data_IF_836232102000
#
_entry.id   IF_836232102000
#
_cell.length_a   1.000
_cell.length_b   1.000
_cell.length_c   1.000
_cell.angle_alpha   90.00
_cell.angle_beta   90.00
_cell.angle_gamma   90.00
#
_symmetry.space_group_name_H-M   'P 1'
#
loop_
_entity.id
_entity.type
_entity.pdbx_description
1 polymer ?
#
# COMPACT_ATOMS: atom_id res chain seq x y z
N UNK A 1 -10.45 17.76 9.94
CA UNK A 1 -11.97 16.36 9.90
C UNK A 1 -12.29 16.83 8.80
N UNK A 2 -12.14 16.09 7.34
CA UNK A 2 -13.01 15.77 6.39
C UNK A 2 -13.99 15.50 6.68
N UNK A 3 -15.20 15.87 6.49
CA UNK A 3 -16.64 15.81 6.83
C UNK A 3 -17.14 14.97 7.97
N UNK A 4 -16.59 15.82 9.05
CA UNK A 4 -16.58 15.16 10.59
C UNK A 4 -16.29 13.92 10.94
N UNK A 5 -15.44 13.26 10.26
CA UNK A 5 -15.30 12.33 10.39
C UNK A 5 -13.71 11.64 10.84
N UNK A 6 -13.15 11.11 11.41
CA UNK A 6 -11.56 10.82 12.07
C UNK A 6 -11.36 10.20 11.33
N UNK A 7 -10.15 10.30 10.28
CA UNK A 7 -9.28 8.84 9.59
C UNK A 7 -8.08 8.81 10.14
N UNK A 8 -7.72 7.58 10.62
CA UNK A 8 -6.43 7.16 10.98
C UNK A 8 -5.66 6.17 10.11
N UNK A 9 -4.57 6.90 10.16
CA UNK A 9 -4.03 5.83 8.53
C UNK A 9 -2.71 4.95 9.44
N UNK A 10 -2.84 3.39 9.19
CA UNK A 10 -1.59 2.85 9.14
C UNK A 10 -1.04 2.63 7.66
N UNK A 11 0.37 2.78 7.52
CA UNK A 11 0.99 2.29 6.45
C UNK A 11 1.73 0.78 6.63
N UNK A 12 1.20 -0.38 6.19
CA UNK A 12 1.55 -1.79 6.42
C UNK A 12 3.03 -1.95 5.70
N UNK A 13 3.96 -2.37 6.43
CA UNK A 13 5.17 -3.16 5.78
C UNK A 13 5.62 -4.01 6.57
N UNK A 14 6.63 -4.83 5.88
CA UNK A 14 7.23 -6.12 6.35
C UNK A 14 7.85 -6.11 7.75
N UNK A 15 7.98 -5.06 8.46
CA UNK A 15 8.35 -4.55 9.30
C UNK A 15 7.34 -4.10 10.42
N UNK A 16 5.74 -3.84 10.19
CA UNK A 16 4.80 -3.66 11.27
C UNK A 16 4.36 -4.75 12.00
N UNK A 17 4.74 -4.68 13.19
CA UNK A 17 4.30 -5.26 14.49
C UNK A 17 2.64 -5.40 14.67
N UNK A 18 2.80 -6.78 15.17
CA UNK A 18 1.22 -6.87 15.66
C UNK A 18 0.50 -5.71 16.79
N UNK A 19 1.68 -5.46 17.49
CA UNK A 19 1.32 -4.13 18.31
C UNK A 19 1.01 -2.97 17.82
N UNK A 20 2.00 -2.68 16.63
CA UNK A 20 1.01 -1.57 15.92
C UNK A 20 0.05 -1.74 15.00
N UNK A 21 -0.62 -2.79 14.98
CA UNK A 21 -2.11 -2.94 14.92
C UNK A 21 -3.33 -2.50 15.79
N UNK A 22 -2.71 -3.25 17.03
CA UNK A 22 -3.11 -3.26 17.93
C UNK A 22 -3.18 -1.55 18.66
N UNK A 23 -2.50 -1.13 18.55
CA UNK A 23 -2.53 0.46 19.35
C UNK A 23 -3.39 1.20 17.74
N UNK A 24 -3.75 1.32 16.70
CA UNK A 24 -4.21 1.98 15.68
C UNK A 24 -5.42 1.82 16.11
N UNK A 25 -6.15 0.77 16.37
CA UNK A 25 -7.51 0.32 17.15
C UNK A 25 -7.69 0.58 18.19
N UNK A 26 -6.61 0.52 19.12
CA UNK A 26 -7.19 1.22 20.41
C UNK A 26 -7.07 2.87 20.37
N UNK A 27 -6.39 3.17 19.64
CA UNK A 27 -6.67 4.75 18.95
C UNK A 27 -8.00 5.02 18.91
N UNK A 28 -8.32 4.73 18.02
CA UNK A 28 -10.18 4.39 17.39
C UNK A 28 -10.86 4.42 18.48
N UNK A 29 -10.49 3.29 19.39
CA UNK A 29 -11.63 3.26 20.12
C UNK A 29 -11.58 3.99 21.58
N UNK A 30 -10.44 5.38 21.77
CA UNK A 30 -10.24 5.54 22.86
C UNK A 30 -11.20 7.09 21.76
N UNK A 31 -10.88 7.57 20.95
CA UNK A 31 -11.65 8.58 20.28
C UNK A 31 -13.36 8.73 20.38
N UNK A 32 -13.74 7.07 19.97
CA UNK A 32 -15.04 6.87 20.39
C UNK A 32 -15.65 6.75 22.06
N UNK A 33 -14.81 6.18 22.59
CA UNK A 33 -14.91 6.39 24.03
C UNK A 33 -15.08 7.27 24.55
N UNK A 34 -14.17 8.95 24.45
CA UNK A 34 -14.30 9.86 24.82
C UNK A 34 -15.05 10.40 23.75
N UNK A 35 -16.27 10.43 23.25
CA UNK A 35 -16.75 10.58 22.74
C UNK A 35 -17.09 11.95 21.49
N UNK A 36 -15.42 12.14 21.48
CA UNK A 36 -14.57 13.24 20.44
C UNK A 36 -15.72 12.81 18.67
N UNK A 37 -15.95 11.74 18.43
CA UNK A 37 -16.37 11.33 17.48
C UNK A 37 -17.23 10.06 17.60
N UNK A 38 -18.35 9.82 16.27
CA UNK A 38 -19.38 8.89 16.85
C UNK A 38 -18.71 7.97 15.72
N UNK A 39 -18.02 8.24 14.79
CA UNK A 39 -17.62 7.45 13.99
C UNK A 39 -15.83 7.45 13.68
N UNK A 40 -15.30 6.70 13.36
CA UNK A 40 -13.82 6.60 13.29
C UNK A 40 -13.16 5.62 11.71
N UNK A 41 -12.81 6.07 10.75
CA UNK A 41 -12.23 5.49 9.54
C UNK A 41 -10.34 4.81 10.19
N UNK A 42 -10.36 3.68 9.88
CA UNK A 42 -9.11 3.02 10.38
C UNK A 42 -8.83 2.61 9.15
N UNK A 43 -7.85 3.34 7.97
CA UNK A 43 -7.54 2.49 6.92
C UNK A 43 -5.74 2.28 6.98
N UNK A 44 -5.82 1.38 6.46
CA UNK A 44 -4.12 0.06 6.71
C UNK A 44 -4.54 0.25 5.02
N UNK A 45 -3.26 0.71 4.97
CA UNK A 45 -2.31 0.68 3.45
C UNK A 45 -1.76 -0.32 3.38
N UNK A 46 -1.92 -0.97 2.17
CA UNK A 46 -0.96 -2.08 1.45
C UNK A 46 -0.64 -3.62 2.74
N UNK A 47 -1.94 -3.92 3.21
CA UNK A 47 -2.20 -5.16 4.53
C UNK A 47 -1.02 -5.97 3.95
N UNK A 48 -0.99 -6.74 3.09
CA UNK A 48 -0.48 -7.98 2.13
C UNK A 48 1.13 -7.81 2.68
N UNK A 49 1.29 -6.89 3.17
CA UNK A 49 3.32 -6.47 2.98
C UNK A 49 3.29 -7.31 4.46
N UNK A 50 2.78 -7.14 5.29
CA UNK A 50 3.37 -7.25 6.47
C UNK A 50 2.68 -9.06 6.93
N UNK A 51 3.33 -9.86 7.66
CA UNK A 51 3.11 -11.13 7.59
C UNK A 51 1.92 -11.51 9.07
N UNK A 52 1.52 -10.82 9.20
CA UNK A 52 0.13 -10.63 10.31
C UNK A 52 -1.29 -10.61 9.45
N UNK A 53 -0.72 -11.54 8.65
CA UNK A 53 -1.99 -11.34 7.66
C UNK A 53 -3.86 -11.70 8.53
N UNK A 54 -3.40 -13.19 9.15
CA UNK A 54 -4.58 -13.54 10.30
C UNK A 54 -5.07 -12.77 10.95
N UNK A 55 -4.69 -11.74 11.47
CA UNK A 55 -5.06 -10.80 12.43
C UNK A 55 -5.65 -9.50 11.25
N UNK A 56 -4.96 -9.12 10.35
CA UNK A 56 -5.92 -8.03 9.25
C UNK A 56 -6.73 -9.24 8.26
N UNK A 57 -6.86 -10.16 8.70
CA UNK A 57 -8.22 -11.36 8.12
C UNK A 57 -9.16 -11.14 9.20
N UNK A 58 -8.96 -11.44 10.38
CA UNK A 58 -9.63 -11.52 11.84
C UNK A 58 -10.08 -9.93 11.67
N UNK A 59 -9.39 -8.38 11.59
CA UNK A 59 -10.05 -7.54 11.71
C UNK A 59 -11.01 -7.13 10.92
N UNK A 60 -10.93 -7.34 9.82
CA UNK A 60 -11.75 -6.99 8.33
C UNK A 60 -12.98 -7.96 8.51
N UNK A 61 -12.85 -9.13 8.43
CA UNK A 61 -14.16 -10.73 7.87
C UNK A 61 -14.65 -10.43 9.60
N UNK A 62 -14.24 -10.92 10.68
CA UNK A 62 -14.87 -11.24 11.74
C UNK A 62 -15.06 -10.22 12.97
N UNK A 63 -14.42 -8.70 12.45
CA UNK A 63 -14.25 -7.46 13.26
C UNK A 63 -13.89 -7.79 14.67
N UNK A 64 -13.05 -8.27 14.63
CA UNK A 64 -11.90 -8.41 16.24
C UNK A 64 -10.29 -8.54 15.94
N UNK A 65 -10.05 -8.00 17.34
CA UNK A 65 -8.89 -8.53 17.27
C UNK A 65 -8.47 -9.35 18.46
N UNK A 66 -7.34 -10.50 18.46
CA UNK A 66 -7.22 -10.90 18.95
C UNK A 66 -8.51 -11.70 19.93
N UNK A 67 -9.92 -12.37 19.18
CA UNK A 67 -10.86 -12.64 19.70
C UNK A 67 -11.82 -11.66 20.47
N UNK A 68 -11.09 -9.86 20.48
CA UNK A 68 -12.22 -9.22 20.89
C UNK A 68 -12.66 -8.51 20.26
N UNK A 69 -13.86 -8.44 20.32
CA UNK A 69 -14.74 -7.34 19.18
C UNK A 69 -14.13 -6.24 19.13
N UNK A 70 -13.96 -5.16 17.80
CA UNK A 70 -13.70 -4.37 17.56
C UNK A 70 -14.92 -3.03 18.23
N UNK A 71 -15.31 -2.42 18.69
CA UNK A 71 -16.11 -1.15 18.97
C UNK A 71 -16.67 -1.08 17.32
N UNK A 72 -18.27 -0.60 18.29
CA UNK A 72 -19.30 -0.30 17.18
C UNK A 72 -18.42 0.97 16.87
N UNK A 73 -19.14 2.16 15.28
CA UNK A 73 -18.66 3.21 15.03
C UNK A 73 -17.03 3.14 14.05
N UNK A 74 -16.32 2.16 14.62
CA UNK A 74 -14.80 2.52 13.82
C UNK A 74 -15.04 1.50 13.04
N UNK A 75 -14.90 2.31 11.51
CA UNK A 75 -15.05 1.53 9.92
C UNK A 75 -13.44 1.05 9.23
N UNK A 76 -13.39 0.13 8.98
CA UNK A 76 -12.14 -0.68 8.27
C UNK A 76 -12.23 -0.38 7.03
N UNK A 77 -11.01 0.45 6.73
CA UNK A 77 -10.61 0.65 4.66
C UNK A 77 -9.56 -0.18 4.85
N UNK A 78 -9.20 -1.15 4.13
CA UNK A 78 -8.08 -1.67 3.76
C UNK A 78 -7.63 -1.72 2.22
N UNK A 79 -6.49 -1.10 1.77
CA UNK A 79 -5.76 -1.29 0.59
C UNK A 79 -4.80 -2.57 0.30
N UNK A 80 -4.44 -3.26 -0.80
CA UNK A 80 -3.65 -4.32 -0.50
C UNK A 80 -3.06 -4.58 -2.14
N UNK A 81 -1.51 -4.54 -2.33
CA UNK A 81 -0.94 -4.66 -3.80
C UNK A 81 -1.45 -5.85 -4.59
N UNK A 82 -1.20 -5.96 -5.60
CA UNK A 82 -1.72 -7.12 -6.49
C UNK A 82 -1.00 -8.50 -5.84
N UNK A 83 -1.21 -9.56 -5.96
CA UNK A 83 -0.17 -10.64 -6.21
C UNK A 83 0.29 -10.98 -7.33
N UNK A 84 1.34 -10.42 -7.84
CA UNK A 84 2.12 -10.44 -9.36
C UNK A 84 3.75 -10.93 -9.28
N UNK A 85 3.56 -12.12 -10.29
CA UNK A 85 5.21 -12.46 -10.52
C UNK A 85 6.04 -11.61 -11.92
N UNK A 86 6.80 -11.49 -11.40
CA UNK A 86 8.01 -10.83 -12.25
C UNK A 86 7.99 -11.61 -13.47
N UNK A 87 7.81 -10.96 -14.68
CA UNK A 87 7.70 -11.54 -16.12
C UNK A 87 9.35 -12.63 -15.62
N UNK A 88 9.87 -13.73 -16.50
CA UNK A 88 11.26 -14.36 -16.33
C UNK A 88 12.24 -13.61 -17.34
N UNK A 89 13.05 -12.72 -17.05
CA UNK A 89 14.42 -12.06 -17.44
C UNK A 89 15.17 -13.03 -17.38
N UNK A 90 15.60 -12.79 -18.18
CA UNK A 90 17.31 -13.71 -18.39
C UNK A 90 18.08 -13.11 -17.08
N UNK A 91 18.45 -14.05 -16.38
CA UNK A 91 19.29 -13.46 -15.23
C UNK A 91 20.63 -12.21 -15.79
N UNK A 92 20.21 -11.53 -15.54
CA UNK A 92 21.50 -10.28 -15.22
C UNK A 92 22.12 -10.93 -14.08
N UNK A 93 23.18 -10.96 -14.41
CA UNK A 93 24.75 -10.63 -13.36
C UNK A 93 24.56 -9.89 -12.48
N UNK A 94 23.65 -9.94 -11.31
CA UNK A 94 24.07 -8.96 -10.12
C UNK A 94 24.13 -9.91 -8.92
N UNK A 95 25.08 -9.45 -7.68
CA UNK A 95 25.37 -9.88 -6.79
C UNK A 95 23.94 -10.65 -6.03
N UNK A 96 23.75 -12.04 -5.52
CA UNK A 96 23.12 -12.96 -4.83
C UNK A 96 23.90 -12.87 -3.48
N UNK A 97 23.60 -12.06 -2.66
CA UNK A 97 23.69 -12.08 -1.53
C UNK A 97 23.76 -13.44 -0.96
N UNK A 98 24.44 -14.15 -0.70
CA UNK A 98 24.88 -15.52 -0.09
C UNK A 98 25.06 -15.13 1.29
N UNK A 99 24.36 -15.36 2.22
CA UNK A 99 24.39 -15.45 3.49
C UNK A 99 25.02 -16.70 3.80
N UNK A 100 26.33 -16.94 3.86
CA UNK A 100 27.24 -17.89 4.30
C UNK A 100 26.62 -18.37 5.95
N UNK A 101 25.55 -19.19 5.81
CA UNK A 101 25.52 -20.06 7.04
C UNK A 101 24.84 -21.74 6.37
N UNK A 102 25.43 -22.74 6.95
CA UNK A 102 25.56 -23.94 6.36
C UNK A 102 23.69 -24.56 6.41
N UNK A 103 22.74 -24.26 5.65
CA UNK A 103 21.67 -24.28 5.62
C UNK A 103 21.12 -24.30 3.74
N UNK A 104 20.98 -24.94 2.66
CA UNK A 104 20.92 -24.45 1.54
C UNK A 104 19.98 -23.76 0.68
N UNK A 105 19.95 -22.55 -0.42
CA UNK A 105 19.74 -21.27 -0.16
C UNK A 105 18.27 -21.79 -0.21
N UNK A 106 17.38 -21.04 0.98
CA UNK A 106 15.88 -20.39 1.40
C UNK A 106 15.37 -19.93 0.02
N UNK A 107 14.82 -20.86 -0.77
CA UNK A 107 14.55 -19.57 -1.83
C UNK A 107 13.43 -19.04 -1.40
N UNK A 108 13.61 -17.80 -1.03
CA UNK A 108 12.60 -16.61 -0.84
C UNK A 108 10.91 -16.57 -1.82
N UNK A 109 10.33 -17.20 -1.35
CA UNK A 109 8.97 -17.69 -2.45
C UNK A 109 8.77 -16.27 -2.94
N UNK A 110 8.91 -14.72 -2.17
CA UNK A 110 7.78 -14.14 -2.56
C UNK A 110 9.37 -13.29 -3.73
N UNK A 111 10.83 -13.61 -3.71
CA UNK A 111 11.81 -12.91 -4.32
C UNK A 111 11.16 -12.80 -6.02
N UNK A 112 10.23 -14.22 -6.37
CA UNK A 112 9.66 -13.79 -7.97
C UNK A 112 8.31 -13.27 -8.40
N UNK A 113 8.21 -12.34 -6.40
CA UNK A 113 6.80 -11.08 -6.69
C UNK A 113 7.35 -9.77 -7.12
N UNK A 114 6.61 -9.01 -8.00
CA UNK A 114 6.70 -7.94 -8.68
C UNK A 114 6.39 -6.84 -6.96
N UNK A 115 5.62 -7.31 -6.13
CA UNK A 115 5.62 -6.95 -4.80
C UNK A 115 6.00 -7.64 -3.95
N UNK A 116 6.39 -7.58 -2.77
CA UNK A 116 6.86 -8.40 -1.87
C UNK A 116 5.65 -8.70 -1.02
N UNK A 117 5.15 -9.70 -1.27
CA UNK A 117 3.28 -9.30 -0.48
C UNK A 117 2.97 -10.62 -0.10
N UNK A 118 2.04 -10.96 0.88
CA UNK A 118 1.37 -12.43 1.55
C UNK A 118 0.19 -12.73 0.35
N UNK A 119 0.27 -14.03 0.43
CA UNK A 119 -1.09 -14.75 -0.54
C UNK A 119 -2.42 -14.36 0.55
N UNK A 120 -3.78 -13.47 -0.56
CA UNK A 120 -4.98 -13.15 0.06
C UNK A 120 -5.67 -14.20 0.44
N UNK A 121 -5.71 -13.97 1.92
CA UNK A 121 -6.96 -15.27 1.96
C UNK A 121 -7.99 -15.59 1.55
N UNK A 122 -8.59 -16.81 1.42
CA UNK A 122 -9.86 -16.78 0.47
C UNK A 122 -11.11 -15.77 1.27
N UNK A 123 -10.77 -15.47 2.62
CA UNK A 123 -12.22 -14.76 3.26
C UNK A 123 -11.85 -14.05 2.75
N UNK A 124 -11.00 -13.20 2.29
CA UNK A 124 -10.77 -11.70 1.81
C UNK A 124 -11.07 -11.47 0.87
N UNK A 125 -11.59 -12.42 -0.62
CA UNK A 125 -11.32 -12.06 -1.73
C UNK A 125 -12.75 -11.76 -1.96
N UNK A 126 -13.65 -11.66 -1.08
CA UNK A 126 -15.11 -11.42 -1.34
C UNK A 126 -14.97 -10.02 -0.83
N UNK A 127 -14.44 -9.15 -0.15
CA UNK A 127 -14.15 -7.99 -0.19
C UNK A 127 -13.44 -7.01 -0.76
N UNK A 128 -12.80 -7.58 -1.84
CA UNK A 128 -11.79 -6.84 -2.74
C UNK A 128 -12.83 -6.34 -4.27
N UNK A 129 -12.19 -4.93 -4.04
CA UNK A 129 -12.21 -4.68 -5.04
C UNK A 129 -11.34 -3.82 -5.92
N UNK A 130 -11.27 -4.04 -7.43
CA UNK A 130 -9.96 -3.33 -8.24
C UNK A 130 -10.31 -1.82 -8.76
N UNK A 131 -9.96 -0.68 -7.83
CA UNK A 131 -9.71 0.53 -8.42
C UNK A 131 -9.17 0.96 -9.83
N UNK A 132 -8.74 0.34 -10.68
CA UNK A 132 -8.35 0.29 -11.58
C UNK A 132 -6.55 0.89 -11.44
N UNK A 133 -6.36 1.76 -12.75
CA UNK A 133 -5.27 1.97 -12.78
C UNK A 133 -5.42 3.54 -13.52
N UNK A 134 -4.69 4.76 -12.79
CA UNK A 134 -4.63 5.88 -13.60
C UNK A 134 -4.89 6.03 -15.13
N UNK A 135 -5.56 6.82 -15.89
CA UNK A 135 -5.38 6.98 -17.29
C UNK A 135 -4.38 7.92 -17.52
N UNK A 136 -3.33 8.17 -18.36
CA UNK A 136 -2.60 8.45 -18.73
C UNK A 136 -2.80 10.29 -18.35
N UNK A 137 -3.82 10.88 -19.30
CA UNK A 137 -4.52 11.78 -18.93
C UNK A 137 -4.92 12.62 -17.55
N UNK A 138 -5.15 11.99 -16.73
CA UNK A 138 -5.23 11.92 -15.19
C UNK A 138 -3.77 11.88 -14.39
N UNK A 139 -2.84 11.55 -14.75
CA UNK A 139 -1.86 11.16 -14.12
C UNK A 139 -0.48 12.23 -14.28
N UNK A 140 -1.18 13.04 -15.57
CA UNK A 140 -0.54 14.17 -15.97
C UNK A 140 -0.89 14.99 -15.44
N UNK A 141 -2.13 15.10 -14.78
CA UNK A 141 -2.74 16.06 -13.99
C UNK A 141 -2.47 16.15 -12.63
N UNK A 142 -1.92 14.93 -12.30
CA UNK A 142 -1.57 14.45 -10.62
C UNK A 142 -0.03 14.87 -10.75
N UNK A 143 1.09 14.57 -11.61
CA UNK A 143 2.37 14.93 -11.61
C UNK A 143 2.18 16.60 -11.76
N UNK A 144 1.41 16.97 -12.39
CA UNK A 144 1.52 18.67 -12.63
C UNK A 144 1.14 18.60 -11.23
N UNK A 145 -0.22 18.85 -10.41
CA UNK A 145 0.06 19.48 -9.29
C UNK A 145 1.19 18.95 -8.27
N UNK A 146 1.63 17.78 -8.52
CA UNK A 146 2.94 17.55 -7.00
C UNK A 146 3.94 18.39 -7.46
N UNK A 147 4.28 18.46 -9.17
CA UNK A 147 5.40 19.42 -9.18
C UNK A 147 4.94 20.84 -8.96
N UNK A 148 3.46 21.86 -9.20
CA UNK A 148 3.46 22.96 -8.71
C UNK A 148 3.17 22.85 -7.11
N UNK A 149 3.17 21.96 -6.57
CA UNK A 149 3.49 22.28 -5.15
C UNK A 149 5.12 22.27 -4.50
N UNK A 150 6.02 21.23 -5.19
CA UNK A 150 7.34 21.32 -5.09
C UNK A 150 8.11 22.58 -5.48
N UNK A 151 7.38 22.98 -6.58
CA UNK A 151 8.26 24.16 -7.18
C UNK A 151 7.38 25.85 -7.48
N UNK A 152 6.69 26.24 -6.31
CA UNK A 152 5.70 27.17 -6.32
C UNK A 152 6.42 28.67 -6.70
N UNK A 153 6.96 28.50 -7.20
CA UNK A 153 7.83 30.00 -6.90
C UNK A 153 8.27 30.45 -8.65
N UNK A 154 8.27 28.99 -9.77
CA UNK A 154 9.02 28.40 -10.75
C UNK A 154 7.68 29.14 -12.00
N UNK A 155 8.07 29.49 -13.16
CA UNK A 155 7.35 29.59 -13.92
C UNK A 155 6.04 28.47 -14.74
N UNK A 156 4.84 28.46 -14.80
CA UNK A 156 4.01 27.71 -15.31
C UNK A 156 4.83 26.76 -16.86
N UNK A 157 4.84 27.31 -17.70
CA UNK A 157 6.03 26.69 -18.67
C UNK A 157 6.94 25.58 -17.98
N UNK A 158 7.80 26.23 -17.16
CA UNK A 158 8.87 25.42 -16.42
C UNK A 158 7.80 24.06 -15.97
N UNK A 159 6.93 24.51 -15.22
CA UNK A 159 6.36 23.49 -13.99
C UNK A 159 5.85 22.79 -15.14
N UNK A 160 5.25 22.54 -16.09
CA UNK A 160 4.46 22.01 -17.29
C UNK A 160 5.77 20.92 -17.97
N UNK A 161 7.10 22.07 -18.05
CA UNK A 161 7.47 20.76 -19.13
C UNK A 161 8.38 20.38 -17.78
N UNK A 162 8.77 20.30 -16.89
CA UNK A 162 9.13 19.28 -15.89
C UNK A 162 8.08 18.26 -15.66
N UNK A 163 6.83 18.31 -15.36
CA UNK A 163 5.71 17.51 -14.91
C UNK A 163 5.67 16.57 -16.60
N UNK A 164 5.93 17.13 -17.97
CA UNK A 164 6.10 16.33 -18.98
C UNK A 164 7.59 15.49 -19.04
N UNK A 165 8.36 16.05 -18.39
CA UNK A 165 9.63 15.20 -18.63
C UNK A 165 9.22 13.51 -17.64
N UNK A 166 8.90 13.77 -16.28
CA UNK A 166 8.70 13.42 -15.57
C UNK A 166 7.67 12.07 -16.18
N UNK A 167 6.13 12.10 -16.70
CA UNK A 167 5.69 11.75 -17.52
C UNK A 167 6.08 10.55 -18.60
N UNK A 168 6.81 11.26 -19.34
CA UNK A 168 7.97 10.68 -20.43
C UNK A 168 8.78 9.75 -19.67
N UNK A 169 9.26 9.97 -18.48
CA UNK A 169 10.61 8.89 -17.90
C UNK A 169 9.73 8.38 -17.28
N UNK A 170 8.26 8.36 -16.75
CA UNK A 170 7.64 7.20 -16.22
C UNK A 170 6.84 6.43 -17.49
N UNK A 171 6.74 6.68 -18.59
CA UNK A 171 6.55 6.02 -19.89
C UNK A 171 7.23 5.19 -20.16
N UNK A 172 8.16 5.27 -20.39
CA UNK A 172 9.50 4.73 -20.83
C UNK A 172 9.94 3.78 -19.78
N UNK A 173 10.31 4.28 -18.61
CA UNK A 173 10.16 2.66 -17.42
C UNK A 173 9.34 1.96 -17.64
N UNK A 174 8.04 2.28 -17.75
CA UNK A 174 6.69 1.04 -18.32
C UNK A 174 7.11 0.40 -18.84
N UNK A 175 7.16 0.84 -20.25
CA UNK A 175 7.85 0.42 -21.71
C UNK A 175 9.10 -0.76 -21.27
N UNK A 176 10.15 -0.38 -20.91
CA UNK A 176 11.08 -1.25 -20.31
C UNK A 176 11.03 -2.15 -19.57
N UNK A 177 9.98 -1.92 -18.55
CA UNK A 177 9.98 -3.43 -17.52
C UNK A 177 8.87 -3.96 -17.95
N UNK A 178 8.26 -3.62 -18.98
CA UNK A 178 6.86 -4.20 -19.48
C UNK A 178 5.93 -4.32 -18.50
N UNK A 179 5.84 -3.47 -17.23
CA UNK A 179 5.04 -3.36 -16.05
C UNK A 179 4.77 -2.49 -15.77
N UNK A 180 3.28 -1.97 -15.87
CA UNK A 180 2.78 -0.50 -15.27
C UNK A 180 2.70 0.01 -13.89
N UNK A 181 3.09 -0.65 -13.18
CA UNK A 181 3.28 -0.57 -12.08
C UNK A 181 4.44 -0.49 -11.20
N UNK A 182 5.44 -0.69 -11.93
CA UNK A 182 6.90 -0.42 -12.27
C UNK A 182 7.32 1.13 -12.03
N UNK A 183 6.31 2.30 -12.10
CA UNK A 183 6.34 3.94 -11.73
C UNK A 183 5.01 4.17 -11.14
N UNK A 184 5.20 4.97 -10.01
CA UNK A 184 3.91 5.37 -9.25
C UNK A 184 4.17 6.77 -9.23
N UNK A 185 2.85 7.17 -8.48
CA UNK A 185 3.25 9.19 -8.52
C UNK A 185 3.80 8.81 -6.94
#
# INVERSE_FOLDING_TARGET
AWMGVKLLILDVHGGTSEDNILDIFDQAAGIIAEGEMKNVFVFLDEINTCSHMALMNEAICHRSLRGKRIPEGIHILAALNPYRKRPEREAMPGLVYQLHGNAGPLVDPMAKLVYRVHPIPHTLRDFIFDFGSLTPEKEMVYIFSMVSSKFPTESEPVRQLVAELIAASQEYIRAIEQEASSTSL
#
